data_IF_096641349815
#
_entry.id   IF_096641349815
#
_cell.length_a   1.000
_cell.length_b   1.000
_cell.length_c   1.000
_cell.angle_alpha   90.00
_cell.angle_beta   90.00
_cell.angle_gamma   90.00
#
_symmetry.space_group_name_H-M   'P 1'
#
loop_
_entity.id
_entity.type
_entity.pdbx_description
1 polymer ?
#
# COMPACT_ATOMS: atom_id res chain seq x y z
N UNK A 1 -5.27 -20.19 -29.28
CA UNK A 1 -5.08 -19.46 -28.14
C UNK A 1 -6.39 -19.58 -27.05
N UNK A 2 -6.05 -20.08 -26.09
CA UNK A 2 -6.88 -20.66 -25.52
C UNK A 2 -7.94 -19.90 -24.79
N UNK A 3 -9.44 -19.53 -24.85
CA UNK A 3 -10.49 -18.58 -24.42
C UNK A 3 -10.01 -18.26 -22.90
N UNK A 4 -9.80 -19.19 -21.58
CA UNK A 4 -9.02 -19.26 -20.42
C UNK A 4 -8.02 -18.22 -20.45
N UNK A 5 -6.85 -18.01 -21.21
CA UNK A 5 -6.19 -16.90 -21.50
C UNK A 5 -6.17 -15.54 -21.30
N UNK A 6 -7.80 -15.62 -22.80
CA UNK A 6 -8.12 -14.49 -22.36
C UNK A 6 -8.61 -13.60 -21.37
N UNK A 7 -9.64 -14.84 -21.17
CA UNK A 7 -10.25 -13.56 -19.93
C UNK A 7 -9.36 -13.71 -18.68
N UNK A 8 -8.49 -14.47 -18.29
CA UNK A 8 -7.65 -14.11 -17.16
C UNK A 8 -6.90 -12.73 -17.78
N UNK A 9 -6.42 -12.51 -18.77
CA UNK A 9 -5.86 -11.12 -19.21
C UNK A 9 -6.42 -9.75 -19.22
N UNK A 10 -8.01 -9.94 -19.56
CA UNK A 10 -8.86 -9.06 -19.23
C UNK A 10 -9.12 -8.73 -17.98
N UNK A 11 -9.77 -10.10 -17.12
CA UNK A 11 -9.64 -9.45 -15.66
C UNK A 11 -8.72 -8.94 -14.62
N UNK A 12 -7.04 -8.95 -15.29
CA UNK A 12 -6.05 -8.88 -15.06
C UNK A 12 -5.82 -7.15 -15.24
N UNK A 13 -6.24 -6.50 -16.64
CA UNK A 13 -6.50 -5.47 -17.11
C UNK A 13 -7.67 -4.33 -16.51
N UNK A 14 -8.50 -5.17 -16.34
CA UNK A 14 -9.16 -4.18 -15.75
C UNK A 14 -9.16 -4.36 -14.27
N UNK A 15 -8.50 -5.02 -13.50
CA UNK A 15 -8.52 -5.23 -11.83
C UNK A 15 -7.25 -4.00 -12.10
N UNK A 16 -6.47 -4.12 -12.93
CA UNK A 16 -4.76 -2.89 -12.75
C UNK A 16 -5.61 -1.29 -12.87
N UNK A 17 -6.67 -0.98 -13.53
CA UNK A 17 -6.92 0.03 -13.76
C UNK A 17 -7.69 0.87 -12.48
N UNK A 18 -8.58 -0.03 -11.96
CA UNK A 18 -9.23 -0.32 -10.31
C UNK A 18 -8.16 0.00 -9.28
N UNK A 19 -7.16 -0.52 -9.37
CA UNK A 19 -6.14 -0.49 -8.20
C UNK A 19 -5.03 0.64 -8.48
N UNK A 20 -5.04 0.94 -9.79
CA UNK A 20 -4.29 2.52 -10.32
C UNK A 20 -5.16 3.57 -9.52
N UNK A 21 -6.44 3.68 -10.01
CA UNK A 21 -7.19 5.05 -9.25
C UNK A 21 -7.05 4.89 -7.63
N UNK A 22 -6.61 3.88 -7.23
CA UNK A 22 -6.80 3.93 -5.92
C UNK A 22 -5.49 4.20 -4.93
N UNK A 23 -4.39 4.68 -5.51
CA UNK A 23 -3.18 5.08 -4.70
C UNK A 23 -3.23 5.76 -3.76
N UNK A 24 -4.08 6.54 -3.32
CA UNK A 24 -4.22 7.69 -2.09
C UNK A 24 -5.04 7.12 -1.53
N UNK A 25 -5.78 5.86 -1.73
CA UNK A 25 -6.35 5.31 -0.62
C UNK A 25 -5.64 3.87 0.06
N UNK A 26 -4.42 3.97 -1.25
CA UNK A 26 -3.42 2.76 0.32
C UNK A 26 -2.86 3.33 1.43
N UNK A 27 -2.34 1.89 2.14
CA UNK A 27 -1.08 2.25 3.48
C UNK A 27 -0.16 3.13 2.87
N UNK A 28 0.56 3.00 1.86
CA UNK A 28 1.44 3.68 1.42
C UNK A 28 1.17 5.59 0.85
N UNK A 29 -0.29 5.38 0.29
CA UNK A 29 -0.58 6.61 -0.35
C UNK A 29 -1.27 7.64 0.90
N UNK A 30 -1.98 7.23 2.01
CA UNK A 30 -2.11 7.62 3.28
C UNK A 30 -1.03 8.53 3.87
N UNK A 31 0.05 7.60 3.64
CA UNK A 31 0.88 7.91 5.05
C UNK A 31 1.88 9.10 4.26
N UNK A 32 1.85 9.01 3.03
CA UNK A 32 2.21 10.76 2.06
C UNK A 32 1.41 11.51 2.00
N UNK A 33 -0.21 11.26 1.71
CA UNK A 33 -0.92 12.41 1.91
C UNK A 33 -0.75 12.96 3.44
N UNK A 34 -0.65 11.77 4.57
CA UNK A 34 -0.46 13.04 5.85
C UNK A 34 0.52 13.51 6.05
N UNK A 35 1.48 12.89 5.70
CA UNK A 35 2.91 13.36 6.17
C UNK A 35 2.98 14.70 4.98
N UNK A 36 2.44 14.92 3.52
CA UNK A 36 2.35 16.46 2.92
C UNK A 36 1.60 17.38 3.59
N UNK A 37 0.21 17.11 4.46
CA UNK A 37 -0.19 17.83 5.57
C UNK A 37 0.53 18.48 6.52
N UNK A 38 1.26 17.58 7.07
CA UNK A 38 2.01 18.01 8.44
C UNK A 38 2.94 18.86 7.82
N UNK A 39 3.88 18.24 7.03
CA UNK A 39 4.97 19.35 6.48
C UNK A 39 3.91 20.60 5.50
N UNK A 40 3.19 20.75 5.30
CA UNK A 40 3.13 21.49 5.00
C UNK A 40 2.20 22.92 6.15
N UNK A 41 1.74 21.97 7.16
CA UNK A 41 1.26 22.68 8.18
C UNK A 41 2.72 23.66 8.95
N UNK A 42 3.84 22.84 8.69
CA UNK A 42 5.02 23.54 9.23
C UNK A 42 5.52 24.24 8.52
N UNK A 43 5.74 24.31 7.24
CA UNK A 43 5.96 25.33 6.26
C UNK A 43 5.11 27.02 6.47
N UNK A 44 3.89 26.72 6.51
CA UNK A 44 2.77 27.67 6.50
C UNK A 44 2.11 27.81 7.95
N UNK A 45 2.83 28.27 8.94
CA UNK A 45 2.60 27.63 10.23
C UNK A 45 1.25 28.75 10.71
N UNK A 46 1.37 30.21 9.76
CA UNK A 46 0.51 31.51 10.11
C UNK A 46 -0.74 31.35 9.07
N UNK A 47 -0.98 30.60 8.56
CA UNK A 47 -2.13 29.95 7.63
C UNK A 47 -3.56 30.19 8.54
N UNK A 48 -4.36 30.20 8.78
CA UNK A 48 -5.57 30.02 9.32
C UNK A 48 -6.37 28.78 8.58
N UNK A 49 -6.97 27.94 9.37
CA UNK A 49 -7.36 26.59 8.88
C UNK A 49 -8.12 26.67 7.26
N UNK A 50 -8.78 27.50 7.40
CA UNK A 50 -9.31 27.96 5.93
C UNK A 50 -8.58 28.17 5.02
N UNK A 51 -7.68 28.78 4.88
CA UNK A 51 -7.13 29.29 4.09
C UNK A 51 -6.07 28.19 4.19
N UNK A 52 -5.99 27.27 4.99
CA UNK A 52 -4.88 25.96 4.77
C UNK A 52 -5.50 25.02 3.98
N UNK A 53 -6.90 24.98 4.32
CA UNK A 53 -7.87 24.02 3.27
C UNK A 53 -8.00 24.21 1.97
N UNK A 54 -7.65 25.78 1.74
CA UNK A 54 -8.18 25.99 0.40
C UNK A 54 -6.44 25.74 -0.22
N UNK A 55 -5.37 25.98 -0.06
CA UNK A 55 -4.05 25.71 -0.04
C UNK A 55 -3.87 24.15 -0.80
N UNK A 56 -4.26 23.15 0.38
CA UNK A 56 -4.39 21.97 0.26
C UNK A 56 -5.17 21.68 -0.73
N UNK A 57 -6.81 21.96 -0.90
CA UNK A 57 -7.59 21.27 -1.86
C UNK A 57 -7.20 21.71 -3.26
N UNK A 58 -6.43 23.23 -3.31
CA UNK A 58 -5.83 23.30 -4.76
C UNK A 58 -4.76 22.77 -4.73
N UNK A 59 -4.00 22.13 -4.23
CA UNK A 59 -2.60 21.21 -4.40
C UNK A 59 -3.28 20.04 -5.02
N UNK A 60 -4.25 19.59 -4.60
CA UNK A 60 -5.35 18.25 -4.98
C UNK A 60 -5.71 18.27 -6.29
N UNK A 61 -6.51 19.25 -5.89
CA UNK A 61 -7.29 19.59 -7.59
C UNK A 61 -6.67 20.28 -8.53
N UNK A 62 -5.60 20.48 -7.81
CA UNK A 62 -4.14 21.18 -9.25
C UNK A 62 -3.59 20.27 -9.87
N UNK A 63 -3.77 19.06 -9.52
CA UNK A 63 -3.34 17.49 -10.29
C UNK A 63 -2.87 17.28 -9.84
N UNK A 64 -2.10 16.77 -8.71
CA UNK A 64 -1.78 15.88 -7.74
C UNK A 64 -2.29 14.67 -7.75
N UNK A 65 -3.51 14.17 -7.73
CA UNK A 65 -4.22 12.83 -7.72
C UNK A 65 -4.11 12.45 -9.76
N UNK A 66 -4.35 13.67 -10.59
CA UNK A 66 -3.83 13.96 -12.11
C UNK A 66 -2.45 13.25 -12.46
N UNK A 67 -1.98 13.98 -11.43
CA UNK A 67 -0.15 13.48 -12.03
C UNK A 67 0.41 11.60 -11.41
N UNK A 68 -0.46 11.45 -10.49
CA UNK A 68 0.21 10.47 -9.61
C UNK A 68 -1.06 9.52 -10.63
N UNK A 69 -2.45 9.27 -11.28
CA UNK A 69 -2.79 8.82 -12.36
C UNK A 69 -2.01 8.63 -13.56
N UNK A 70 -1.12 9.59 -13.79
CA UNK A 70 -0.61 9.66 -14.85
C UNK A 70 0.38 9.11 -15.13
N UNK A 71 1.19 9.09 -14.06
CA UNK A 71 3.04 8.71 -13.72
C UNK A 71 2.26 6.86 -14.02
N UNK A 72 1.28 6.33 -12.91
CA UNK A 72 0.90 5.38 -13.14
C UNK A 72 0.54 4.66 -14.89
N UNK A 73 -0.09 5.33 -14.87
CA UNK A 73 -0.77 5.20 -16.61
C UNK A 73 0.50 5.06 -17.85
N UNK A 74 1.63 5.54 -17.45
CA UNK A 74 3.02 5.61 -17.82
C UNK A 74 3.66 4.35 -17.80
N UNK A 75 3.72 3.36 -16.18
CA UNK A 75 4.28 2.26 -16.07
C UNK A 75 3.76 1.36 -16.35
N UNK A 76 2.43 1.50 -17.40
CA UNK A 76 2.06 -0.12 -17.60
C UNK A 76 3.13 -0.94 -18.50
N UNK A 77 3.90 0.11 -18.76
CA UNK A 77 4.99 -0.42 -19.79
C UNK A 77 6.41 -0.55 -19.01
N UNK A 78 6.62 0.35 -18.00
CA UNK A 78 7.69 -0.19 -16.88
C UNK A 78 7.48 -2.02 -16.35
N UNK A 79 8.50 -2.29 -15.90
CA UNK A 79 8.39 -3.66 -15.20
C UNK A 79 7.44 -3.63 -13.50
N UNK A 80 7.67 -5.02 -13.30
CA UNK A 80 6.96 -4.83 -11.63
C UNK A 80 7.31 -4.05 -10.64
N UNK A 81 8.57 -3.90 -10.20
CA UNK A 81 8.91 -2.84 -9.27
C UNK A 81 8.39 -1.43 -9.60
N UNK A 82 8.58 -0.99 -10.48
CA UNK A 82 7.80 0.38 -10.76
C UNK A 82 6.21 0.52 -10.56
N UNK A 83 5.67 -1.07 -10.66
CA UNK A 83 4.07 -0.61 -10.73
C UNK A 83 3.77 -0.83 -9.17
N UNK A 84 4.63 -1.55 -8.33
CA UNK A 84 4.70 -1.79 -6.81
C UNK A 84 4.50 0.04 -5.95
N UNK A 85 5.46 0.71 -6.70
CA UNK A 85 5.22 2.40 -6.21
C UNK A 85 3.99 2.61 -6.56
N UNK A 86 3.40 2.21 -7.48
CA UNK A 86 2.69 3.75 -8.16
C UNK A 86 1.08 2.61 -7.49
N UNK A 87 0.91 1.47 -7.75
CA UNK A 87 -0.75 0.83 -7.05
C UNK A 87 -0.34 0.65 -6.09
N UNK A 88 1.03 0.89 -4.93
CA UNK A 88 0.56 0.55 -3.59
C UNK A 88 1.11 -1.30 -2.92
N UNK A 89 1.28 -1.94 -4.20
CA UNK A 89 1.15 -3.40 -4.06
C UNK A 89 2.29 -3.69 -3.95
N UNK A 90 3.28 -4.44 -3.28
CA UNK A 90 4.12 -4.98 -3.66
C UNK A 90 4.58 -6.23 -3.28
N UNK A 91 5.54 -7.20 -4.06
CA UNK A 91 5.68 -8.81 -4.06
C UNK A 91 6.14 -8.95 -2.80
N UNK A 92 6.89 -8.17 -2.29
CA UNK A 92 8.01 -8.13 -0.83
C UNK A 92 8.70 -6.81 0.34
N UNK A 93 8.61 -7.31 1.07
CA UNK A 93 9.24 -5.59 1.81
C UNK A 93 10.50 -5.00 1.19
N UNK A 94 11.23 -6.28 0.01
CA UNK A 94 12.41 -5.60 0.09
C UNK A 94 12.21 -4.68 -1.55
N UNK A 95 11.52 -5.31 -1.90
CA UNK A 95 11.44 -4.71 -3.41
C UNK A 95 10.03 -2.69 -2.64
N UNK A 96 9.75 -3.07 -1.86
CA UNK A 96 9.28 -1.75 -1.04
C UNK A 96 10.39 -0.88 -0.82
N UNK A 97 11.21 -1.56 0.12
CA UNK A 97 12.19 -0.71 0.78
C UNK A 97 13.12 0.07 0.01
N UNK A 98 13.26 -0.65 -1.35
CA UNK A 98 14.51 -0.04 -2.68
C UNK A 98 13.67 0.90 -3.29
N UNK A 99 12.95 0.62 -3.60
CA UNK A 99 11.99 2.07 -4.07
C UNK A 99 11.94 3.61 -3.45
N UNK A 100 12.09 3.13 -1.97
CA UNK A 100 12.28 4.36 -1.48
C UNK A 100 14.04 4.92 -1.24
N UNK A 101 14.33 3.79 -0.83
CA UNK A 101 16.44 3.96 -0.62
C UNK A 101 16.78 4.58 -2.31
N UNK A 102 16.35 3.72 -3.19
CA UNK A 102 16.69 4.85 -4.24
C UNK A 102 16.27 5.91 -4.84
N UNK A 103 15.45 6.93 -4.05
CA UNK A 103 14.93 7.97 -4.40
C UNK A 103 14.25 7.92 -4.98
N UNK A 104 13.29 7.00 -5.48
CA UNK A 104 12.62 6.77 -6.59
C UNK A 104 10.96 7.36 -6.37
N UNK A 105 10.60 7.20 -5.19
CA UNK A 105 9.41 7.53 -4.40
C UNK A 105 9.72 9.33 -3.83
N UNK A 106 10.35 9.32 -3.42
CA UNK A 106 10.89 10.36 -2.96
C UNK A 106 10.80 11.52 -3.81
N UNK A 107 11.80 11.56 -4.80
CA UNK A 107 12.33 12.40 -6.19
C UNK A 107 10.65 12.50 -7.11
N UNK A 108 9.78 11.56 -6.79
CA UNK A 108 8.44 11.51 -7.76
C UNK A 108 7.79 12.31 -7.20
N UNK A 109 7.39 12.41 -5.67
CA UNK A 109 6.93 13.66 -5.42
C UNK A 109 7.31 14.87 -4.71
N UNK A 110 8.96 15.01 -4.92
CA UNK A 110 9.55 16.48 -5.26
C UNK A 110 9.23 17.31 -6.91
N UNK A 111 9.24 16.08 -7.68
CA UNK A 111 8.67 16.69 -9.02
C UNK A 111 7.65 16.96 -9.14
N UNK A 112 6.46 15.92 -8.33
CA UNK A 112 4.83 15.82 -8.66
C UNK A 112 4.65 17.43 -7.62
N UNK A 113 5.31 17.95 -7.06
CA UNK A 113 5.14 19.03 -5.94
C UNK A 113 5.37 20.51 -6.69
N UNK A 114 6.26 19.96 -7.72
CA UNK A 114 6.82 21.59 -8.53
C UNK A 114 6.04 21.97 -9.09
N UNK A 115 5.48 20.62 -9.98
CA UNK A 115 4.70 20.56 -10.82
C UNK A 115 3.52 21.30 -10.48
N UNK A 116 2.58 20.46 -9.89
CA UNK A 116 1.76 21.34 -9.57
C UNK A 116 1.56 22.64 -8.57
N UNK A 117 2.46 22.52 -7.66
CA UNK A 117 2.53 24.10 -7.08
C UNK A 117 3.02 25.18 -8.58
N UNK A 118 3.28 24.94 -9.30
CA UNK A 118 3.75 25.91 -10.40
C UNK A 118 2.07 26.27 -11.69
N UNK A 119 1.84 24.43 -11.53
CA UNK A 119 0.27 24.96 -12.24
C UNK A 119 -0.83 25.52 -11.33
N UNK A 120 -0.87 25.40 -10.08
CA UNK A 120 -2.16 26.54 -9.45
C UNK A 120 -1.45 27.85 -8.80
N UNK A 121 -0.33 28.17 -9.04
CA UNK A 121 0.41 29.43 -9.06
C UNK A 121 -0.57 30.06 -10.64
N UNK A 122 0.21 29.63 -11.34
CA UNK A 122 -0.41 30.09 -12.62
C UNK A 122 -1.53 30.10 -12.78
N UNK A 123 -2.44 29.54 -12.21
CA UNK A 123 -4.06 29.38 -12.29
C UNK A 123 -4.56 30.50 -10.82
N UNK A 124 -3.79 31.23 -10.31
CA UNK A 124 -3.86 32.06 -9.24
C UNK A 124 -4.43 31.32 -8.31
N UNK A 125 -4.95 29.84 -8.14
CA UNK A 125 -5.35 29.10 -7.14
C UNK A 125 -4.79 29.19 -6.00
N UNK A 126 -3.55 29.52 -5.36
CA UNK A 126 -2.75 29.36 -4.39
C UNK A 126 -1.97 31.37 -4.37
N UNK A 127 -1.77 32.44 -3.70
CA UNK A 127 -0.99 33.16 -3.78
C UNK A 127 0.59 32.86 -3.91
N UNK A 128 0.97 33.70 -5.05
CA UNK A 128 2.43 33.84 -4.97
C UNK A 128 3.44 33.35 -3.86
N UNK A 129 3.24 34.11 -2.98
CA UNK A 129 4.01 34.34 -1.29
C UNK A 129 3.66 32.90 -0.61
N UNK A 130 2.53 32.56 -0.87
CA UNK A 130 1.97 30.95 -0.13
C UNK A 130 2.74 29.89 -1.04
N UNK A 131 2.61 30.36 -2.51
CA UNK A 131 3.85 29.35 -3.22
C UNK A 131 5.04 29.36 -3.39
N UNK A 132 5.16 30.39 -3.00
CA UNK A 132 6.83 30.69 -2.77
C UNK A 132 7.59 29.87 -1.22
N UNK A 133 6.40 30.26 -0.60
CA UNK A 133 6.88 29.50 0.76
C UNK A 133 6.72 28.14 0.91
N UNK A 134 6.08 27.41 0.34
CA UNK A 134 6.18 26.13 0.36
C UNK A 134 6.91 25.80 -0.80
N UNK A 135 7.82 26.26 -2.26
CA UNK A 135 9.14 25.64 -2.53
C UNK A 135 10.20 26.26 -1.76
N UNK A 136 10.39 27.26 -0.53
CA UNK A 136 11.46 27.25 -0.17
C UNK A 136 11.45 26.00 1.04
N UNK A 137 10.02 25.54 1.58
CA UNK A 137 10.14 24.83 2.54
C UNK A 137 9.97 23.60 2.12
N UNK A 138 10.08 23.17 0.70
CA UNK A 138 10.14 21.87 0.52
C UNK A 138 10.50 20.85 1.11
N UNK A 139 11.79 20.78 1.18
CA UNK A 139 12.89 20.11 1.65
C UNK A 139 11.99 19.56 3.50
N UNK A 140 11.33 20.47 3.73
CA UNK A 140 10.68 20.12 5.33
C UNK A 140 9.57 18.89 4.65
N UNK A 141 8.47 19.80 4.37
CA UNK A 141 7.83 18.47 3.19
C UNK A 141 8.19 16.63 2.93
N UNK A 142 9.49 16.27 2.01
CA UNK A 142 9.81 15.63 1.99
C UNK A 142 10.31 14.83 2.74
N UNK A 143 11.27 15.28 3.68
CA UNK A 143 11.66 14.79 4.96
C UNK A 143 10.59 14.54 5.84
N UNK A 144 9.42 14.68 5.90
CA UNK A 144 8.44 14.55 6.66
C UNK A 144 8.11 13.18 6.39
N UNK A 145 7.80 13.26 4.33
CA UNK A 145 7.12 12.30 3.64
C UNK A 145 8.03 10.87 3.84
N UNK A 146 9.19 11.32 4.21
CA UNK A 146 9.86 9.90 4.49
C UNK A 146 10.14 9.12 5.55
N UNK A 147 10.21 9.92 6.43
CA UNK A 147 10.32 9.83 7.76
C UNK A 147 8.91 8.87 7.84
N UNK A 148 7.88 9.56 7.83
CA UNK A 148 6.79 8.63 8.00
C UNK A 148 6.57 7.71 6.87
N UNK A 149 7.04 7.68 5.89
CA UNK A 149 7.07 6.17 5.01
C UNK A 149 8.22 5.21 6.06
N UNK A 150 9.36 5.55 6.26
CA UNK A 150 9.95 4.43 7.06
C UNK A 150 9.14 4.17 8.69
N UNK A 151 8.51 5.01 9.50
CA UNK A 151 7.86 4.45 10.38
C UNK A 151 6.78 3.50 10.40
N UNK A 152 6.12 4.01 9.04
CA UNK A 152 5.31 2.74 8.45
C UNK A 152 6.08 1.36 8.04
N UNK A 153 7.50 1.59 7.35
CA UNK A 153 7.79 0.00 7.33
C UNK A 153 8.39 -0.73 8.30
N UNK A 154 8.85 0.31 9.21
CA UNK A 154 8.76 -0.17 10.93
C UNK A 154 7.96 -1.17 11.64
N UNK A 155 6.64 -0.45 11.30
CA UNK A 155 5.68 -1.15 11.92
C UNK A 155 5.24 -2.46 10.96
N UNK A 156 4.98 -2.17 9.90
CA UNK A 156 4.46 -3.09 8.50
C UNK A 156 5.69 -4.46 9.30
N UNK A 157 7.00 -4.40 9.50
CA UNK A 157 7.74 -5.22 9.73
C UNK A 157 7.23 -5.90 10.65
N UNK A 158 7.03 -5.01 11.91
CA UNK A 158 6.28 -5.53 13.53
C UNK A 158 5.47 -6.40 13.05
N UNK A 159 4.85 -5.88 12.24
CA UNK A 159 3.51 -7.00 12.03
C UNK A 159 3.36 -8.08 11.66
N UNK A 160 4.38 -7.92 10.24
CA UNK A 160 5.04 -9.55 10.08
C UNK A 160 5.67 -10.52 11.13
N UNK A 161 6.58 -9.71 12.10
CA UNK A 161 7.30 -10.83 12.49
C UNK A 161 6.28 -11.23 13.97
N UNK A 162 5.12 -10.72 14.13
CA UNK A 162 3.63 -11.16 15.11
C UNK A 162 3.27 -12.16 13.94
N UNK A 163 2.79 -11.58 13.10
CA UNK A 163 2.19 -12.68 11.72
C UNK A 163 2.99 -14.00 11.94
N UNK A 164 4.40 -13.95 11.72
CA UNK A 164 5.18 -15.47 11.54
C UNK A 164 4.75 -15.99 13.08
N UNK A 165 4.76 -15.51 14.12
CA UNK A 165 4.78 -16.16 15.63
C UNK A 165 3.49 -17.11 15.62
N UNK A 166 1.97 -16.51 14.83
CA UNK A 166 0.87 -16.35 15.20
C UNK A 166 0.99 -17.71 14.09
N UNK A 167 1.20 -17.95 12.50
CA UNK A 167 1.59 -18.82 11.49
C UNK A 167 2.30 -20.39 12.68
N UNK A 168 3.26 -19.77 12.76
CA UNK A 168 3.91 -20.90 13.64
C UNK A 168 3.23 -21.37 15.09
N UNK A 169 2.36 -20.75 15.73
CA UNK A 169 1.67 -21.52 16.70
C UNK A 169 0.48 -22.32 16.20
N UNK A 170 0.12 -21.29 14.86
CA UNK A 170 -0.86 -22.30 14.28
C UNK A 170 -0.36 -23.62 14.41
N UNK A 171 0.70 -23.72 13.20
CA UNK A 171 1.04 -24.90 12.63
C UNK A 171 1.48 -25.89 14.19
N UNK A 172 1.78 -25.38 14.87
CA UNK A 172 1.68 -26.62 15.87
C UNK A 172 0.71 -27.40 16.64
N UNK A 173 -0.25 -26.16 17.07
CA UNK A 173 -2.14 -26.31 17.59
C UNK A 173 -2.07 -27.66 15.76
N UNK A 174 -1.77 -27.20 14.86
CA UNK A 174 -2.43 -28.02 13.42
C UNK A 174 -1.77 -29.48 13.67
N UNK A 175 -0.04 -29.87 14.11
CA UNK A 175 0.23 -30.94 14.48
C UNK A 175 -0.13 -32.00 15.42
N UNK A 176 -0.84 -31.37 15.96
CA UNK A 176 -1.37 -31.99 17.49
C UNK A 176 -3.08 -32.13 17.76
N UNK A 177 -3.60 -31.41 16.08
CA UNK A 177 -4.72 -31.96 16.12
C UNK A 177 -5.47 -31.02 16.70
N UNK A 178 -5.12 -30.02 17.92
CA UNK A 178 -5.62 -28.84 18.61
C UNK A 178 -6.82 -27.77 17.91
N UNK A 179 -7.76 -28.05 17.34
CA UNK A 179 -8.89 -27.22 16.73
C UNK A 179 -8.82 -25.46 17.36
N UNK A 180 -8.98 -25.99 18.73
CA UNK A 180 -9.48 -25.06 19.35
C UNK A 180 -8.04 -23.91 19.58
N UNK A 181 -6.81 -24.58 19.55
CA UNK A 181 -5.76 -23.74 19.59
C UNK A 181 -5.20 -23.11 18.41
N UNK A 182 -5.67 -23.73 17.37
CA UNK A 182 -5.86 -23.16 16.00
C UNK A 182 -6.62 -22.18 15.63
N UNK A 183 -8.10 -22.24 16.00
CA UNK A 183 -8.81 -21.13 16.10
C UNK A 183 -8.58 -20.05 16.24
N UNK A 184 -8.08 -19.89 17.49
CA UNK A 184 -7.35 -18.48 18.55
C UNK A 184 -6.24 -18.28 17.61
N UNK A 185 -5.29 -18.98 17.18
CA UNK A 185 -4.17 -18.04 16.36
C UNK A 185 -4.87 -17.78 14.88
N UNK A 186 -5.43 -18.57 14.22
CA UNK A 186 -6.39 -18.27 13.21
C UNK A 186 -7.04 -16.84 13.15
N UNK A 187 -7.76 -16.08 14.29
CA UNK A 187 -8.55 -15.02 14.08
C UNK A 187 -7.54 -14.02 14.30
N UNK A 188 -6.03 -14.12 15.04
CA UNK A 188 -4.73 -13.22 15.30
C UNK A 188 -4.55 -13.18 13.87
N UNK A 189 -3.99 -13.96 13.21
CA UNK A 189 -3.73 -14.64 11.74
C UNK A 189 -4.50 -13.25 10.76
N UNK A 190 -5.72 -13.20 10.78
CA UNK A 190 -6.70 -12.99 10.22
C UNK A 190 -6.87 -11.50 10.44
N UNK A 191 -6.52 -11.19 11.78
CA UNK A 191 -6.81 -9.56 12.34
C UNK A 191 -5.39 -8.64 11.57
N UNK A 192 -4.22 -9.43 11.75
CA UNK A 192 -2.49 -8.62 11.15
C UNK A 192 -2.72 -9.03 9.17
N UNK A 193 -2.98 -9.92 8.94
CA UNK A 193 -3.38 -9.86 7.23
C UNK A 193 -4.51 -8.28 7.16
N UNK A 194 -5.25 -8.03 8.24
CA UNK A 194 -6.10 -6.48 7.66
C UNK A 194 -5.14 -5.12 7.96
N UNK A 195 -3.93 -5.44 9.03
CA UNK A 195 -3.05 -3.75 8.84
C UNK A 195 -1.86 -4.39 8.48
N UNK A 196 -1.47 -5.22 7.50
CA UNK A 196 -0.79 -5.23 6.67
C UNK A 196 -0.74 -5.27 5.10
N UNK A 197 -0.01 -4.17 4.39
CA UNK A 197 -0.20 -3.79 3.22
C UNK A 197 0.28 -4.96 2.08
N UNK A 198 -0.50 -5.16 0.98
CA UNK A 198 -0.59 -6.33 0.35
C UNK A 198 1.06 -6.20 -0.18
N UNK A 199 1.44 -7.33 0.17
CA UNK A 199 3.21 -7.95 0.07
C UNK A 199 2.85 -9.78 -0.29
N UNK A 200 2.10 -9.54 -1.74
CA UNK A 200 1.80 -10.66 -2.53
C UNK A 200 2.49 -12.34 -2.04
N UNK A 201 3.78 -12.00 -2.37
CA UNK A 201 4.67 -13.38 -1.44
C UNK A 201 4.87 -13.67 -0.31
N UNK A 202 4.85 -12.46 0.14
CA UNK A 202 5.35 -12.43 2.14
C UNK A 202 3.79 -13.14 2.63
N UNK A 203 2.95 -12.38 2.11
CA UNK A 203 1.66 -12.96 2.85
C UNK A 203 1.34 -14.72 2.27
N UNK A 204 1.96 -15.12 1.61
CA UNK A 204 1.01 -16.13 0.87
C UNK A 204 1.09 -17.64 1.66
N UNK A 205 1.71 -17.67 2.59
CA UNK A 205 2.01 -18.94 3.59
C UNK A 205 0.80 -18.55 5.13
N UNK A 206 0.80 -17.01 5.39
CA UNK A 206 -0.88 -16.98 5.99
C UNK A 206 -1.81 -17.04 5.47
N UNK A 207 -2.16 -16.84 3.71
CA UNK A 207 -3.31 -16.67 3.21
C UNK A 207 -3.61 -18.71 2.80
N UNK A 208 -2.49 -19.33 2.80
CA UNK A 208 -2.58 -20.98 2.84
C UNK A 208 -2.73 -21.00 4.12
N UNK A 209 -3.13 -20.65 5.00
CA UNK A 209 -3.00 -21.24 6.87
C UNK A 209 -4.79 -21.01 6.53
N UNK A 210 -5.13 -19.80 6.16
CA UNK A 210 -6.84 -19.54 6.33
C UNK A 210 -7.56 -20.53 5.16
N UNK A 211 -6.71 -21.02 4.11
CA UNK A 211 -7.25 -21.69 3.48
C UNK A 211 -7.94 -23.35 4.10
N UNK A 212 -6.63 -23.42 4.68
CA UNK A 212 -6.63 -24.95 5.08
C UNK A 212 -7.56 -24.86 6.60
N UNK A 213 -7.59 -23.44 7.12
CA UNK A 213 -8.05 -23.77 8.54
C UNK A 213 -9.71 -23.47 7.88
N UNK A 214 -9.85 -22.82 7.27
CA UNK A 214 -11.40 -22.89 6.30
C UNK A 214 -12.02 -24.23 6.15
N UNK A 215 -11.09 -25.06 5.27
CA UNK A 215 -11.69 -26.37 5.22
C UNK A 215 -12.05 -27.31 6.39
N UNK A 216 -10.87 -27.06 7.32
CA UNK A 216 -10.99 -28.13 8.23
C UNK A 216 -11.79 -27.94 9.21
N UNK A 217 -12.60 -26.72 9.19
CA UNK A 217 -13.66 -25.99 9.67
C UNK A 217 -14.79 -26.38 9.24
N UNK A 218 -15.03 -26.07 7.97
CA UNK A 218 -16.40 -26.61 7.14
C UNK A 218 -16.23 -28.01 7.20
N UNK A 219 -14.94 -29.25 7.35
CA UNK A 219 -15.54 -30.08 7.60
C UNK A 219 -15.53 -30.99 8.64
N UNK A 220 -16.12 -30.07 10.04
CA UNK A 220 -16.76 -30.05 10.87
C UNK A 220 -15.69 -30.43 12.24
N UNK A 221 -14.08 -29.94 12.06
CA UNK A 221 -13.05 -30.24 12.55
C UNK A 221 -12.44 -31.19 12.27
N UNK A 222 -12.43 -32.26 10.80
CA UNK A 222 -11.90 -33.09 10.23
C UNK A 222 -10.26 -32.64 9.68
N UNK A 223 -9.31 -33.25 10.47
CA UNK A 223 -7.57 -32.93 9.80
C UNK A 223 -7.60 -33.93 9.06
N UNK A 224 -8.01 -34.75 8.34
CA UNK A 224 -7.42 -35.48 7.18
C UNK A 224 -7.92 -34.90 6.02
N UNK A 225 -7.08 -33.98 5.53
CA UNK A 225 -7.10 -33.17 4.18
C UNK A 225 -6.75 -34.54 3.37
N UNK A 226 -7.66 -34.50 1.95
CA UNK A 226 -7.21 -34.85 0.56
C UNK A 226 -5.75 -33.94 0.00
N UNK A 227 -4.97 -35.12 -0.70
CA UNK A 227 -4.00 -34.09 -1.48
C UNK A 227 -4.76 -33.01 -2.28
N UNK A 228 -6.11 -33.22 -2.80
CA UNK A 228 -6.58 -32.03 -3.56
C UNK A 228 -7.15 -30.56 -2.83
N UNK A 229 -7.37 -31.15 -1.51
CA UNK A 229 -7.62 -30.06 -0.80
C UNK A 229 -6.47 -28.96 -0.41
N UNK A 230 -5.47 -29.75 -0.36
CA UNK A 230 -4.27 -29.32 0.19
C UNK A 230 -3.39 -28.43 -1.16
N UNK A 231 -3.53 -28.94 -2.16
CA UNK A 231 -3.52 -28.42 -3.02
C UNK A 231 -3.97 -26.97 -3.51
N UNK A 232 -5.62 -27.30 -3.71
CA UNK A 232 -6.50 -26.16 -3.56
C UNK A 232 -6.19 -24.68 -2.77
N UNK A 233 -6.23 -25.51 -1.82
CA UNK A 233 -5.33 -24.47 -0.25
C UNK A 233 -4.12 -23.26 -0.96
N UNK A 234 -3.35 -24.09 -2.07
CA UNK A 234 -2.39 -23.13 -2.51
C UNK A 234 -2.59 -22.22 -3.73
N UNK A 235 -3.66 -22.58 -3.87
CA UNK A 235 -4.64 -21.89 -5.50
C UNK A 235 -5.17 -20.67 -5.09
N UNK A 236 -6.37 -20.39 -4.09
CA UNK A 236 -6.63 -19.29 -3.39
C UNK A 236 -5.26 -18.39 -2.70
N UNK A 237 -4.66 -18.25 -3.31
CA UNK A 237 -3.52 -17.49 -2.63
C UNK A 237 -3.25 -15.74 -3.54
#
# INVERSE_FOLDING_TARGET
>A
MNNLELSTNIDKGKNLENRQNNFLETTLGKTINSAIDIGLRWVLPDLIENEFIEVKDSLIKGGLKEGVNKAINSAINLGKSALGIFTGDFENLSQAQSAIKSGGIIDSISTLLDVVLGKVTKKGMIPYNVSNLIRKGKDVILDNVSKNIENNFTSQINNLDKLSKYENNWREYYKDKDFKGMEKEYEKIKEKLKELMPLEETLKQARQIENIHKIIKNNGGDFNLTPEQLELSKILV
#
